data_IF_909475457695
#
_entry.id   IF_909475457695
#
_cell.length_a   1.000
_cell.length_b   1.000
_cell.length_c   1.000
_cell.angle_alpha   90.00
_cell.angle_beta   90.00
_cell.angle_gamma   90.00
#
_symmetry.space_group_name_H-M   'P 1'
#
loop_
_entity.id
_entity.type
_entity.pdbx_description
1 polymer ?
#
# COMPACT_ATOMS: atom_id res chain seq x y z
N UNK A 1 -38.95 -29.95 2.59
CA UNK A 1 -38.21 -28.68 3.78
C UNK A 1 -38.56 -27.83 4.35
N UNK A 2 -39.38 -27.08 3.54
CA UNK A 2 -39.98 -25.77 4.71
C UNK A 2 -40.84 -25.70 5.53
N UNK A 3 -42.00 -26.33 4.83
CA UNK A 3 -42.93 -26.59 5.54
C UNK A 3 -42.69 -27.29 7.31
N UNK A 4 -42.09 -28.15 7.33
CA UNK A 4 -41.58 -29.01 8.73
C UNK A 4 -40.70 -28.03 9.40
N UNK A 5 -39.66 -27.00 8.74
CA UNK A 5 -38.85 -25.97 9.45
C UNK A 5 -39.68 -25.21 10.29
N UNK A 6 -41.15 -24.77 9.60
CA UNK A 6 -42.20 -23.56 9.76
C UNK A 6 -42.55 -23.99 11.48
N UNK A 7 -42.69 -26.22 11.60
CA UNK A 7 -43.29 -26.20 12.78
C UNK A 7 -42.58 -26.64 14.13
N UNK A 8 -41.25 -26.48 13.79
CA UNK A 8 -39.75 -26.06 14.76
C UNK A 8 -40.74 -25.16 15.31
N UNK A 9 -40.50 -25.49 17.12
CA UNK A 9 -40.11 -23.88 17.76
C UNK A 9 -38.94 -23.21 17.63
N UNK A 10 -38.91 -21.94 17.94
CA UNK A 10 -37.54 -21.62 18.09
C UNK A 10 -36.53 -21.90 18.56
N UNK A 11 -36.40 -22.51 19.96
CA UNK A 11 -35.37 -22.86 20.23
C UNK A 11 -34.67 -24.35 19.01
N UNK A 12 -35.79 -25.46 18.40
CA UNK A 12 -35.05 -26.38 17.58
C UNK A 12 -34.54 -25.79 16.38
N UNK A 13 -35.16 -24.38 16.23
CA UNK A 13 -34.20 -23.57 15.13
C UNK A 13 -33.25 -23.47 15.01
N UNK A 14 -33.07 -22.78 16.06
CA UNK A 14 -31.57 -22.32 16.63
C UNK A 14 -30.49 -23.61 16.66
N UNK A 15 -31.24 -24.70 17.41
CA UNK A 15 -30.13 -25.90 17.27
C UNK A 15 -29.87 -26.44 16.09
N UNK A 16 -30.75 -26.39 14.93
CA UNK A 16 -30.84 -26.86 13.64
C UNK A 16 -29.54 -26.12 12.99
N UNK A 17 -30.18 -24.54 13.13
CA UNK A 17 -29.23 -23.88 12.42
C UNK A 17 -27.69 -23.80 13.32
N UNK A 18 -27.22 -24.13 14.40
CA UNK A 18 -26.00 -23.80 14.73
C UNK A 18 -25.27 -25.64 14.49
N UNK A 19 -26.04 -26.79 14.11
CA UNK A 19 -25.46 -27.54 13.75
C UNK A 19 -24.88 -27.58 12.26
N UNK A 20 -26.10 -27.24 11.52
CA UNK A 20 -25.77 -26.64 9.81
C UNK A 20 -24.75 -26.10 9.98
N UNK A 21 -24.31 -24.67 10.81
CA UNK A 21 -23.20 -23.75 11.02
C UNK A 21 -21.78 -24.70 11.41
N UNK A 22 -21.79 -25.75 12.29
CA UNK A 22 -21.04 -26.39 13.02
C UNK A 22 -20.32 -27.42 11.26
N UNK A 23 -21.40 -27.57 10.92
CA UNK A 23 -20.62 -28.59 9.41
C UNK A 23 -20.25 -27.73 8.11
N UNK A 24 -20.94 -27.17 8.25
CA UNK A 24 -20.20 -26.32 7.06
C UNK A 24 -18.55 -25.74 7.35
N UNK A 25 -18.36 -25.36 8.98
CA UNK A 25 -16.65 -24.76 9.05
C UNK A 25 -16.05 -26.44 9.13
N UNK A 26 -16.91 -27.11 9.21
CA UNK A 26 -15.83 -28.85 8.99
C UNK A 26 -15.42 -29.26 7.79
N UNK A 27 -16.42 -28.42 6.80
CA UNK A 27 -15.84 -28.57 5.03
C UNK A 27 -15.52 -27.06 4.65
N UNK A 28 -15.30 -26.42 5.38
CA UNK A 28 -14.56 -25.04 5.08
C UNK A 28 -12.86 -25.08 4.17
N UNK A 29 -12.34 -26.09 4.98
CA UNK A 29 -10.73 -25.99 4.63
C UNK A 29 -10.43 -27.25 3.52
N UNK A 30 -11.55 -27.66 2.93
CA UNK A 30 -11.77 -28.03 1.77
C UNK A 30 -12.47 -27.20 0.44
N UNK A 31 -12.99 -26.35 0.86
CA UNK A 31 -13.62 -24.52 0.00
C UNK A 31 -12.84 -23.87 -0.64
N UNK A 32 -12.87 -23.23 -2.03
CA UNK A 32 -12.18 -22.14 -2.32
C UNK A 32 -13.19 -21.13 -2.06
N UNK A 33 -14.65 -21.30 -2.50
CA UNK A 33 -15.49 -20.42 -2.31
C UNK A 33 -15.92 -19.63 -1.16
N UNK A 34 -15.86 -18.15 -1.38
CA UNK A 34 -15.63 -16.90 -0.26
C UNK A 34 -16.88 -16.98 0.30
N UNK A 35 -18.26 -17.42 -0.64
CA UNK A 35 -19.15 -17.49 -0.26
C UNK A 35 -20.01 -18.26 0.88
N UNK A 36 -18.91 -19.08 1.02
CA UNK A 36 -19.03 -20.35 2.25
C UNK A 36 -19.05 -19.40 3.51
N UNK A 37 -18.31 -18.21 3.76
CA UNK A 37 -17.96 -17.69 5.07
C UNK A 37 -19.60 -17.08 5.33
N UNK A 38 -19.95 -16.26 4.17
CA UNK A 38 -20.84 -16.07 4.55
C UNK A 38 -22.32 -16.63 5.21
N UNK A 39 -22.54 -18.08 4.47
CA UNK A 39 -23.29 -19.31 4.60
C UNK A 39 -23.28 -19.34 6.16
N UNK A 40 -22.16 -19.75 6.48
CA UNK A 40 -21.92 -20.00 8.05
C UNK A 40 -22.01 -18.67 8.69
N UNK A 41 -21.46 -17.87 8.11
CA UNK A 41 -22.02 -16.53 9.26
C UNK A 41 -23.63 -16.59 9.61
N UNK A 42 -24.41 -16.65 8.45
CA UNK A 42 -25.88 -16.63 8.31
C UNK A 42 -26.54 -17.38 9.23
N UNK A 43 -25.99 -18.92 9.27
CA UNK A 43 -26.12 -19.51 9.97
C UNK A 43 -25.73 -19.83 11.65
N UNK A 44 -24.71 -18.96 11.73
CA UNK A 44 -24.50 -18.51 13.02
C UNK A 44 -25.56 -17.74 14.01
N UNK A 45 -25.82 -16.75 12.55
CA UNK A 45 -26.91 -15.57 12.87
C UNK A 45 -27.99 -15.62 13.50
N UNK A 46 -28.49 -16.98 12.72
CA UNK A 46 -29.76 -17.63 12.87
C UNK A 46 -29.88 -18.19 14.13
N UNK A 47 -29.05 -18.73 14.90
CA UNK A 47 -28.61 -19.73 15.79
C UNK A 47 -28.87 -18.40 17.55
N UNK A 48 -28.65 -17.52 16.47
CA UNK A 48 -27.89 -16.04 17.72
C UNK A 48 -26.74 -16.34 18.63
N UNK A 49 -25.53 -17.06 17.46
CA UNK A 49 -24.01 -16.81 18.36
C UNK A 49 -23.94 -15.83 17.53
N UNK A 50 -24.21 -14.85 17.95
CA UNK A 50 -23.70 -13.44 17.09
C UNK A 50 -21.79 -13.31 17.23
N UNK A 51 -21.46 -13.41 18.13
CA UNK A 51 -19.92 -13.19 17.93
C UNK A 51 -19.22 -14.23 16.80
N UNK A 52 -19.95 -15.45 16.75
CA UNK A 52 -19.46 -16.37 15.85
C UNK A 52 -19.94 -16.12 14.58
N UNK A 53 -20.65 -15.55 14.28
CA UNK A 53 -21.35 -14.69 13.14
C UNK A 53 -20.81 -13.76 12.81
N UNK A 54 -20.09 -12.54 13.68
CA UNK A 54 -19.46 -11.51 13.10
C UNK A 54 -17.48 -12.19 12.75
N UNK A 55 -17.63 -13.15 13.36
CA UNK A 55 -15.93 -13.91 13.31
C UNK A 55 -16.01 -14.40 11.77
N UNK A 56 -17.50 -14.74 11.21
CA UNK A 56 -17.10 -15.36 9.75
C UNK A 56 -17.00 -14.50 9.01
N UNK A 57 -17.81 -12.97 8.94
CA UNK A 57 -18.16 -12.06 8.04
C UNK A 57 -16.51 -11.20 7.99
N UNK A 58 -15.85 -11.52 9.11
CA UNK A 58 -14.41 -11.08 8.70
C UNK A 58 -13.65 -11.84 8.23
N UNK A 59 -13.93 -13.06 8.21
CA UNK A 59 -13.04 -13.75 7.64
C UNK A 59 -13.18 -13.03 6.17
N UNK A 60 -13.99 -13.56 5.97
CA UNK A 60 -14.82 -13.13 4.52
C UNK A 60 -14.36 -11.78 3.93
N UNK A 61 -14.55 -10.87 4.60
CA UNK A 61 -13.86 -9.28 4.55
C UNK A 61 -12.36 -9.55 4.13
N UNK A 62 -11.27 -10.04 5.20
CA UNK A 62 -10.16 -10.47 5.18
C UNK A 62 -9.68 -11.44 3.65
N UNK A 63 -10.31 -12.14 3.59
CA UNK A 63 -10.06 -12.78 2.05
C UNK A 63 -10.55 -11.64 0.63
N UNK A 64 -11.29 -11.16 0.85
CA UNK A 64 -11.61 -10.34 -0.13
C UNK A 64 -10.14 -9.36 -0.41
N UNK A 65 -10.17 -8.89 1.26
CA UNK A 65 -9.10 -7.86 0.80
C UNK A 65 -7.60 -8.26 0.50
N UNK A 66 -7.66 -9.26 0.54
CA UNK A 66 -6.04 -10.06 0.69
C UNK A 66 -5.09 -9.38 1.32
N UNK A 67 -5.45 -9.62 2.42
CA UNK A 67 -4.55 -8.80 3.49
C UNK A 67 -3.05 -9.89 3.67
N UNK A 68 -3.00 -11.00 3.24
CA UNK A 68 -1.71 -11.61 3.84
C UNK A 68 -0.30 -11.06 2.65
N UNK A 69 -1.16 -9.96 1.82
CA UNK A 69 0.26 -9.47 0.80
C UNK A 69 0.69 -8.45 1.60
N UNK A 70 1.80 -8.30 2.91
CA UNK A 70 1.89 -6.91 3.19
C UNK A 70 2.05 -5.51 2.72
N UNK A 71 3.05 -5.90 1.23
CA UNK A 71 3.98 -4.62 0.84
C UNK A 71 2.40 -4.03 -0.51
N UNK A 72 1.82 -5.26 -0.65
CA UNK A 72 0.99 -4.49 -2.34
C UNK A 72 -0.40 -4.93 -1.62
N UNK A 73 -1.33 -4.09 -1.40
CA UNK A 73 -3.00 -4.67 -1.82
C UNK A 73 -3.43 -3.96 -2.41
N UNK A 74 -4.03 -4.90 -4.14
CA UNK A 74 -5.01 -4.74 -4.75
C UNK A 74 -6.67 -4.36 -4.48
N UNK A 75 -6.62 -3.57 -5.05
CA UNK A 75 -7.74 -2.53 -5.50
C UNK A 75 -8.00 -2.95 -6.95
N UNK A 76 -8.60 -3.53 -7.14
CA UNK A 76 -9.36 -3.48 -8.74
C UNK A 76 -10.19 -2.13 -8.91
N UNK A 77 -9.43 -1.49 -10.35
CA UNK A 77 -10.70 0.25 -10.70
C UNK A 77 -12.00 -0.84 -11.67
N UNK A 78 -13.20 -0.09 -11.43
CA UNK A 78 -14.39 -0.61 -12.01
C UNK A 78 -15.30 -1.59 -12.37
N UNK A 79 -15.68 -1.90 -12.87
CA UNK A 79 -16.89 -2.83 -13.11
C UNK A 79 -16.15 -4.61 -13.48
N UNK A 80 -15.05 -4.57 -13.72
CA UNK A 80 -14.17 -5.76 -14.41
C UNK A 80 -14.32 -6.81 -13.09
N UNK A 81 -14.85 -8.05 -13.28
CA UNK A 81 -15.33 -8.89 -12.60
C UNK A 81 -14.01 -9.61 -11.55
N UNK A 82 -13.83 -9.11 -10.19
CA UNK A 82 -13.05 -10.25 -9.47
C UNK A 82 -13.55 -11.18 -9.25
N UNK A 83 -13.26 -12.32 -9.93
CA UNK A 83 -13.34 -13.72 -10.27
C UNK A 83 -13.06 -14.20 -8.61
N UNK A 84 -13.46 -13.97 -7.63
CA UNK A 84 -13.16 -14.20 -6.47
C UNK A 84 -14.23 -15.85 -6.44
N UNK A 85 -13.80 -16.30 -6.54
CA UNK A 85 -14.81 -17.93 -6.44
C UNK A 85 -15.61 -18.41 -7.20
N UNK A 86 -15.66 -17.77 -8.67
CA UNK A 86 -16.65 -18.10 -9.61
C UNK A 86 -17.54 -17.57 -9.74
N UNK A 87 -18.32 -16.74 -8.70
CA UNK A 87 -19.07 -15.51 -8.49
C UNK A 87 -19.42 -14.17 -9.40
N UNK A 88 -19.40 -13.72 -10.42
CA UNK A 88 -19.17 -12.33 -10.83
C UNK A 88 -20.53 -11.64 -9.89
N UNK A 89 -19.52 -10.51 -8.84
CA UNK A 89 -20.27 -9.46 -8.04
C UNK A 89 -19.53 -8.26 -7.94
N UNK A 90 -20.37 -7.70 -8.09
CA UNK A 90 -20.02 -6.27 -7.90
C UNK A 90 -19.05 -6.19 -6.36
N UNK A 91 -18.24 -5.82 -6.36
CA UNK A 91 -17.77 -5.92 -4.64
C UNK A 91 -17.39 -4.56 -4.19
N UNK A 92 -18.96 -4.15 -3.15
CA UNK A 92 -18.98 -2.84 -2.57
C UNK A 92 -18.43 -2.75 -1.35
N UNK A 93 -16.54 -2.79 -1.59
CA UNK A 93 -16.19 -3.14 -0.02
C UNK A 93 -16.28 -1.96 0.88
N UNK A 94 -16.56 -0.78 0.43
CA UNK A 94 -17.20 0.73 1.59
C UNK A 94 -18.34 -0.12 2.28
N UNK A 95 -19.17 -0.47 1.35
CA UNK A 95 -21.22 -1.04 1.75
C UNK A 95 -20.26 -2.20 2.78
N UNK A 96 -19.69 -2.97 2.49
CA UNK A 96 -19.32 -4.27 3.56
C UNK A 96 -18.57 -3.87 4.99
N UNK A 97 -17.94 -2.61 4.50
CA UNK A 97 -17.11 -1.93 5.87
C UNK A 97 -18.18 -1.53 6.47
N UNK A 98 -19.12 -0.30 5.60
CA UNK A 98 -19.99 0.24 6.50
C UNK A 98 -20.97 -0.77 7.13
N UNK A 99 -21.37 -2.24 6.71
CA UNK A 99 -22.16 -2.96 6.96
C UNK A 99 -21.67 -3.44 8.50
N UNK A 100 -20.48 -3.93 8.00
CA UNK A 100 -19.64 -4.47 9.45
C UNK A 100 -19.61 -3.73 10.78
N UNK A 101 -19.10 -2.17 10.23
CA UNK A 101 -19.76 -1.29 11.89
C UNK A 101 -20.35 -1.03 12.30
N UNK A 102 -21.84 -1.40 11.49
CA UNK A 102 -23.03 -1.26 12.16
C UNK A 102 -23.27 -2.67 12.98
N UNK A 103 -22.72 -3.48 12.45
CA UNK A 103 -22.91 -4.47 13.22
C UNK A 103 -22.17 -4.98 14.60
N UNK A 104 -20.89 -4.58 14.50
CA UNK A 104 -19.86 -4.12 15.39
C UNK A 104 -20.54 -3.50 16.65
N UNK A 105 -21.04 -2.12 16.43
CA UNK A 105 -21.80 -1.18 17.59
C UNK A 105 -23.22 -1.60 17.97
N UNK A 106 -24.16 -2.58 17.27
CA UNK A 106 -25.32 -3.36 17.52
C UNK A 106 -24.59 -4.16 18.88
N UNK A 107 -23.34 -4.82 18.89
CA UNK A 107 -23.09 -6.26 19.71
C UNK A 107 -22.70 -4.97 21.13
N UNK A 108 -21.91 -3.69 20.75
CA UNK A 108 -21.01 -3.45 21.97
C UNK A 108 -22.39 -3.04 22.92
N UNK A 109 -23.56 -2.81 23.39
CA UNK A 109 -24.21 -3.05 24.83
C UNK A 109 -24.17 -4.17 25.38
N UNK A 110 -24.17 -5.16 24.23
CA UNK A 110 -24.53 -6.34 25.02
C UNK A 110 -22.70 -6.94 25.60
N UNK A 111 -21.54 -6.90 24.84
CA UNK A 111 -20.61 -7.43 24.65
C UNK A 111 -19.74 -6.99 24.92
N UNK A 112 -19.64 -5.35 25.64
CA UNK A 112 -18.16 -4.45 25.25
C UNK A 112 -17.53 -5.15 26.68
N UNK A 113 -17.52 -5.83 27.67
CA UNK A 113 -16.83 -6.91 28.39
C UNK A 113 -16.16 -7.46 28.26
N UNK A 114 -16.57 -8.66 27.06
CA UNK A 114 -16.70 -9.75 26.53
C UNK A 114 -15.32 -10.07 25.62
N UNK A 115 -13.97 -10.67 26.06
CA UNK A 115 -12.97 -10.06 25.25
C UNK A 115 -12.69 -10.86 23.93
N UNK A 116 -13.55 -12.00 23.83
CA UNK A 116 -13.79 -12.54 22.29
C UNK A 116 -14.65 -11.69 21.40
N UNK A 117 -15.38 -10.22 21.83
CA UNK A 117 -15.98 -9.32 21.01
C UNK A 117 -15.23 -8.16 20.72
N UNK A 118 -14.10 -8.09 22.19
CA UNK A 118 -12.97 -6.63 21.78
C UNK A 118 -12.16 -7.55 20.43
N UNK A 119 -11.54 -8.22 20.61
CA UNK A 119 -10.86 -9.43 19.72
C UNK A 119 -11.72 -8.81 18.40
N UNK A 120 -12.98 -9.49 18.16
CA UNK A 120 -13.76 -9.37 16.69
C UNK A 120 -13.81 -7.88 16.38
N UNK A 121 -13.38 -6.83 17.59
CA UNK A 121 -13.76 -5.27 17.29
C UNK A 121 -12.38 -4.84 16.90
N UNK A 122 -11.33 -5.53 17.30
CA UNK A 122 -9.83 -4.70 16.56
C UNK A 122 -9.53 -5.91 15.38
N UNK A 123 -10.06 -6.56 15.06
CA UNK A 123 -10.28 -7.30 13.78
C UNK A 123 -10.54 -6.03 12.53
N UNK A 124 -11.98 -5.73 12.94
CA UNK A 124 -12.77 -4.91 11.95
C UNK A 124 -11.95 -3.83 12.14
N UNK A 125 -11.33 -2.97 13.44
CA UNK A 125 -10.65 -1.87 13.11
C UNK A 125 -9.30 -1.82 12.25
N UNK A 126 -8.77 -2.98 12.11
CA UNK A 126 -7.81 -3.55 11.53
C UNK A 126 -7.92 -3.18 10.12
N UNK A 127 -8.93 -3.95 9.60
CA UNK A 127 -9.30 -4.02 8.41
C UNK A 127 -9.69 -2.39 7.36
N UNK A 128 -10.74 -1.80 8.55
CA UNK A 128 -11.27 -0.20 8.03
C UNK A 128 -10.09 0.28 8.24
N UNK A 129 -8.66 0.65 9.02
CA UNK A 129 -8.04 1.17 8.95
C UNK A 129 -6.86 0.89 7.94
N UNK A 130 -6.41 -0.21 7.80
CA UNK A 130 -5.58 -0.41 6.41
C UNK A 130 -6.39 -0.16 5.10
N UNK A 131 -7.29 -0.52 5.05
CA UNK A 131 -7.93 0.03 3.72
C UNK A 131 -8.16 1.59 3.74
N UNK A 132 -8.39 2.19 4.73
CA UNK A 132 -9.02 3.59 4.98
C UNK A 132 -7.14 4.61 4.31
N UNK A 133 -6.23 3.54 5.22
CA UNK A 133 -4.62 4.14 5.00
C UNK A 133 -4.42 4.24 3.33
N UNK A 134 -4.52 3.38 2.85
CA UNK A 134 -4.40 2.87 1.56
C UNK A 134 -4.73 3.48 0.22
N UNK A 135 -6.44 3.89 0.90
CA UNK A 135 -7.42 4.78 -0.33
C UNK A 135 -7.26 6.02 -0.23
N UNK A 136 -6.14 6.42 1.05
CA UNK A 136 -5.43 7.93 1.07
C UNK A 136 -6.64 8.74 2.13
N UNK A 137 -7.60 7.71 2.74
CA UNK A 137 -8.52 8.47 3.96
C UNK A 137 -7.71 8.47 5.18
N UNK A 138 -6.57 9.42 5.28
CA UNK A 138 -5.55 9.36 6.17
C UNK A 138 -6.19 9.09 7.85
N UNK A 139 -6.90 9.92 7.88
CA UNK A 139 -7.33 10.54 9.46
C UNK A 139 -8.96 9.63 10.22
N UNK A 140 -9.27 8.79 9.31
CA UNK A 140 -10.07 7.98 9.48
C UNK A 140 -9.21 6.46 9.80
N UNK A 141 -8.56 6.22 8.74
CA UNK A 141 -7.30 5.60 8.77
C UNK A 141 -6.47 5.24 10.42
N UNK A 142 -5.99 6.53 10.66
CA UNK A 142 -5.24 6.77 11.73
C UNK A 142 -5.81 6.44 13.15
N UNK A 143 -6.91 6.75 13.04
CA UNK A 143 -7.89 6.68 13.91
C UNK A 143 -8.50 5.12 14.60
N UNK A 144 -8.56 4.71 13.81
CA UNK A 144 -8.43 3.27 13.49
C UNK A 144 -7.73 2.56 13.84
N UNK A 145 -6.40 2.75 13.42
CA UNK A 145 -5.38 1.87 13.99
C UNK A 145 -4.62 2.01 14.79
N UNK A 146 -4.74 3.57 15.35
CA UNK A 146 -4.38 3.59 17.00
C UNK A 146 -5.38 2.86 18.10
N UNK A 147 -6.74 2.49 17.72
CA UNK A 147 -7.16 1.72 18.78
C UNK A 147 -7.19 0.55 18.36
N UNK A 148 -6.68 -0.13 17.53
CA UNK A 148 -6.11 -1.12 17.35
C UNK A 148 -4.67 -1.50 18.13
N UNK A 149 -4.10 -0.57 17.92
CA UNK A 149 -2.78 -0.60 18.74
C UNK A 149 -3.24 -0.59 20.30
N UNK A 150 -4.13 0.12 20.79
CA UNK A 150 -4.70 0.46 22.45
C UNK A 150 -5.08 -0.89 22.44
N UNK A 151 -6.44 -1.79 21.74
CA UNK A 151 -7.09 -2.66 22.04
C UNK A 151 -5.89 -4.24 22.05
N UNK A 152 -4.87 -4.37 21.59
CA UNK A 152 -3.51 -4.86 20.78
C UNK A 152 -2.79 -4.96 22.40
N UNK A 153 -2.18 -3.95 22.60
CA UNK A 153 -1.79 -3.87 24.12
C UNK A 153 -2.47 -4.52 25.23
N UNK A 154 -3.87 -4.14 25.07
CA UNK A 154 -4.75 -4.48 26.63
C UNK A 154 -5.00 -5.94 26.49
N UNK A 155 -5.36 -6.26 25.00
CA UNK A 155 -5.43 -8.04 24.40
C UNK A 155 -4.37 -8.89 24.76
N UNK A 156 -3.64 -8.07 25.03
CA UNK A 156 -1.41 -8.58 24.81
C UNK A 156 -1.42 -9.30 23.51
N UNK A 157 -1.65 -8.88 22.37
CA UNK A 157 -1.97 -9.74 20.93
C UNK A 157 -1.09 -8.94 20.10
N UNK A 158 0.65 -9.59 20.05
CA UNK A 158 1.66 -8.79 19.52
C UNK A 158 1.81 -8.72 18.33
N UNK A 159 0.81 -9.63 17.66
CA UNK A 159 1.05 -9.61 16.17
C UNK A 159 -0.12 -8.58 15.92
N UNK A 160 -1.02 -8.23 16.40
CA UNK A 160 -1.98 -6.74 16.03
C UNK A 160 -1.25 -5.36 16.59
N UNK A 161 -0.40 -5.59 17.38
CA UNK A 161 0.43 -4.34 17.91
C UNK A 161 1.45 -3.87 16.53
N UNK A 162 2.36 -5.10 16.13
CA UNK A 162 2.97 -4.84 14.88
C UNK A 162 2.78 -4.67 13.61
N UNK A 163 1.44 -5.28 13.62
CA UNK A 163 0.71 -4.87 12.40
C UNK A 163 0.32 -2.97 12.37
N UNK A 164 0.16 -2.86 13.95
CA UNK A 164 -0.99 -1.21 13.83
C UNK A 164 0.56 -0.47 13.90
N UNK A 165 1.74 -0.47 14.12
CA UNK A 165 2.67 0.40 13.79
C UNK A 165 3.15 0.30 12.76
N UNK A 166 3.66 -1.20 11.60
CA UNK A 166 3.58 -0.90 10.34
C UNK A 166 2.54 -0.18 9.41
N UNK A 167 1.06 -0.07 9.81
CA UNK A 167 0.28 0.40 9.56
C UNK A 167 0.77 2.04 9.30
N UNK A 168 0.54 2.35 10.84
CA UNK A 168 1.75 3.77 10.98
C UNK A 168 2.57 4.40 10.34
N UNK A 169 3.39 3.17 10.17
CA UNK A 169 4.83 3.43 9.35
C UNK A 169 4.31 4.02 7.88
N UNK A 170 3.34 3.13 7.10
CA UNK A 170 2.79 3.62 5.94
C UNK A 170 2.19 4.58 5.87
N UNK A 171 1.36 4.76 6.04
CA UNK A 171 0.68 6.25 6.51
C UNK A 171 2.13 7.24 6.43
N UNK A 172 3.20 7.31 7.64
CA UNK A 172 4.24 7.97 7.48
C UNK A 172 5.05 7.97 6.21
N UNK A 173 5.29 6.62 5.24
CA UNK A 173 6.27 6.99 4.42
C UNK A 173 5.19 7.86 3.18
N UNK A 174 3.56 7.71 2.93
CA UNK A 174 2.79 8.46 1.96
C UNK A 174 2.58 9.78 2.12
N UNK A 175 2.99 9.84 3.17
CA UNK A 175 2.50 11.77 3.93
C UNK A 175 4.12 11.83 4.25
N UNK A 176 5.53 11.60 4.08
CA UNK A 176 7.07 11.97 4.25
C UNK A 176 6.75 12.27 5.70
N UNK A 177 6.12 12.22 6.40
CA UNK A 177 5.82 12.06 8.04
C UNK A 177 6.92 11.42 9.04
N UNK A 178 8.37 11.95 8.65
CA UNK A 178 9.77 11.52 8.75
C UNK A 178 9.95 11.07 10.76
N UNK A 179 9.38 12.34 11.57
CA UNK A 179 9.44 12.55 12.93
C UNK A 179 8.21 10.99 13.43
N UNK A 180 7.65 10.77 12.66
CA UNK A 180 6.25 9.68 13.58
C UNK A 180 6.83 8.44 12.99
N UNK A 181 7.64 8.34 11.82
CA UNK A 181 8.05 7.13 11.15
C UNK A 181 8.97 6.60 11.97
N UNK A 182 10.02 7.64 12.59
CA UNK A 182 11.00 7.35 13.23
C UNK A 182 10.67 6.69 14.81
N UNK A 183 9.59 7.39 15.67
CA UNK A 183 8.98 6.87 16.99
C UNK A 183 8.40 5.60 16.74
N UNK A 184 7.96 5.03 15.60
CA UNK A 184 6.86 4.14 15.17
C UNK A 184 8.28 2.45 15.14
N UNK A 185 9.04 2.97 13.95
CA UNK A 185 9.87 2.28 13.51
C UNK A 185 10.82 1.70 14.79
N UNK A 186 11.10 2.40 15.70
CA UNK A 186 12.04 2.06 16.90
C UNK A 186 10.80 1.01 17.77
N UNK A 187 9.70 1.65 18.51
CA UNK A 187 8.85 1.14 18.95
C UNK A 187 8.64 -0.71 18.46
N UNK A 188 7.78 -0.87 16.90
CA UNK A 188 8.40 -2.19 16.54
C UNK A 188 9.47 -2.83 16.55
N UNK A 189 10.34 -2.64 16.00
CA UNK A 189 11.64 -3.18 16.66
C UNK A 189 12.05 -3.92 17.72
N UNK A 190 11.69 -2.73 18.85
CA UNK A 190 11.73 -3.22 20.17
C UNK A 190 10.83 -4.14 20.32
N UNK A 191 9.73 -4.10 20.22
CA UNK A 191 8.81 -5.05 20.71
C UNK A 191 8.85 -6.69 20.03
N UNK A 192 9.60 -6.46 18.78
CA UNK A 192 9.86 -7.90 18.03
C UNK A 192 10.81 -8.19 18.09
N UNK A 193 12.00 -7.75 19.09
CA UNK A 193 13.09 -8.15 19.86
C UNK A 193 12.79 -8.67 20.77
N UNK A 194 12.06 -8.07 21.54
CA UNK A 194 11.56 -8.64 23.14
C UNK A 194 10.91 -9.73 22.75
N UNK A 195 10.10 -9.95 21.62
CA UNK A 195 9.16 -11.29 21.22
C UNK A 195 9.85 -12.39 21.10
N UNK A 196 11.23 -12.19 20.57
CA UNK A 196 12.32 -13.09 19.57
C UNK A 196 11.64 -13.61 18.51
N UNK A 197 10.60 -12.75 17.97
CA UNK A 197 9.95 -12.88 16.52
C UNK A 197 11.09 -12.38 15.28
N UNK A 198 11.69 -13.44 14.91
CA UNK A 198 12.93 -13.07 13.68
C UNK A 198 12.16 -12.65 12.64
N UNK A 199 10.91 -13.16 12.27
CA UNK A 199 10.26 -12.37 11.11
C UNK A 199 9.96 -11.19 11.12
N UNK A 200 9.12 -10.44 12.05
CA UNK A 200 9.31 -9.21 12.54
C UNK A 200 10.13 -8.57 12.63
N UNK A 201 11.68 -9.38 13.21
CA UNK A 201 12.66 -8.07 13.16
C UNK A 201 12.81 -7.81 11.83
N UNK A 202 13.30 -8.70 11.21
CA UNK A 202 13.62 -8.56 9.91
C UNK A 202 12.93 -7.91 9.07
N UNK A 203 11.13 -7.82 9.09
CA UNK A 203 10.69 -6.60 8.21
C UNK A 203 10.88 -4.96 9.15
N UNK A 204 11.04 -4.93 10.54
CA UNK A 204 11.39 -3.94 10.85
C UNK A 204 12.63 -3.18 10.94
N UNK A 205 13.57 -4.21 10.44
CA UNK A 205 14.96 -3.87 9.95
C UNK A 205 15.11 -2.87 8.54
N UNK A 206 13.94 -3.52 7.85
CA UNK A 206 14.25 -2.94 6.60
C UNK A 206 12.90 -1.84 6.75
N UNK A 207 12.16 -1.79 7.41
CA UNK A 207 11.30 -0.65 7.75
C UNK A 207 12.20 0.78 8.10
N UNK A 208 13.29 0.41 8.96
CA UNK A 208 14.23 0.89 9.71
C UNK A 208 15.29 1.62 8.59
N UNK A 209 15.80 0.72 7.89
CA UNK A 209 16.49 1.01 6.47
C UNK A 209 16.07 2.10 5.35
N UNK A 210 14.39 1.81 5.23
CA UNK A 210 14.15 2.84 4.41
C UNK A 210 13.59 4.28 5.34
N UNK A 211 13.46 4.16 6.68
CA UNK A 211 13.60 5.58 7.81
C UNK A 211 14.67 6.15 7.45
N UNK A 212 16.05 5.24 7.35
CA UNK A 212 17.38 6.26 7.23
C UNK A 212 17.65 6.50 6.07
N UNK A 213 16.84 5.80 5.23
CA UNK A 213 17.04 6.31 3.39
C UNK A 213 16.50 7.86 3.42
N UNK A 214 15.52 8.06 4.37
CA UNK A 214 14.63 9.28 3.77
C UNK A 214 15.19 10.35 4.89
N UNK A 215 16.18 10.44 5.70
CA UNK A 215 16.53 11.10 6.35
C UNK A 215 18.09 11.57 6.20
N UNK A 216 18.40 10.44 4.80
CA UNK A 216 19.53 10.95 4.19
C UNK A 216 21.02 10.15 5.00
N UNK A 217 20.76 9.11 5.94
CA UNK A 217 21.76 8.23 6.43
C UNK A 217 22.05 7.20 6.00
N UNK A 218 22.99 7.38 4.86
CA UNK A 218 22.97 6.29 3.64
C UNK A 218 23.59 4.62 4.25
N UNK A 219 24.45 5.17 5.35
CA UNK A 219 25.34 3.91 6.03
C UNK A 219 24.77 3.42 7.27
N UNK A 220 23.29 4.10 7.70
CA UNK A 220 22.54 3.45 8.11
C UNK A 220 21.65 2.08 7.94
N UNK A 221 20.80 3.53 6.40
CA UNK A 221 19.91 3.06 5.44
C UNK A 221 20.35 1.46 4.74
N UNK A 222 21.97 1.40 4.67
CA UNK A 222 22.77 0.11 3.90
C UNK A 222 22.63 -0.87 4.96
N UNK A 223 23.11 -0.90 6.00
CA UNK A 223 23.47 -1.76 7.48
C UNK A 223 21.89 -2.23 7.38
N UNK A 224 20.85 -1.36 7.92
CA UNK A 224 19.52 -2.19 8.08
C UNK A 224 18.99 -2.93 7.08
N UNK A 225 19.44 -2.29 6.04
CA UNK A 225 18.31 -3.45 5.02
C UNK A 225 19.67 -4.81 4.23
N UNK A 226 20.34 -4.54 4.79
CA UNK A 226 21.62 -5.95 4.41
C UNK A 226 21.29 -6.71 5.57
N UNK A 227 20.73 -6.41 6.91
CA UNK A 227 20.84 -6.92 7.92
C UNK A 227 18.92 -7.84 7.44
N UNK A 228 18.16 -7.24 7.22
CA UNK A 228 17.08 -7.80 6.88
C UNK A 228 17.09 -8.60 5.92
N UNK A 229 17.74 -8.18 5.04
CA UNK A 229 18.23 -9.56 3.47
C UNK A 229 18.73 -10.17 4.07
N UNK A 230 19.65 -10.54 5.39
CA UNK A 230 20.21 -11.44 6.07
C UNK A 230 19.74 -12.21 6.83
N UNK A 231 18.41 -11.52 7.54
CA UNK A 231 17.85 -12.39 8.20
C UNK A 231 16.69 -13.64 7.88
N UNK A 232 15.99 -12.91 6.56
CA UNK A 232 15.42 -13.30 5.77
C UNK A 232 16.05 -14.96 4.88
N UNK A 233 17.26 -15.03 4.79
CA UNK A 233 18.16 -15.22 3.85
C UNK A 233 18.95 -16.80 4.69
N UNK A 234 18.57 -16.71 5.86
CA UNK A 234 19.18 -17.53 6.84
C UNK A 234 19.03 -19.84 6.11
N UNK A 235 18.04 -19.65 5.24
CA UNK A 235 18.12 -21.04 4.85
C UNK A 235 17.42 -20.95 3.40
N UNK A 236 17.86 -21.85 2.21
CA UNK A 236 16.92 -21.18 1.01
C UNK A 236 15.30 -21.56 0.90
N UNK A 237 15.00 -22.27 1.90
CA UNK A 237 13.58 -21.61 2.09
C UNK A 237 12.92 -20.53 2.38
N UNK A 238 13.54 -20.18 3.38
CA UNK A 238 13.26 -18.73 3.68
C UNK A 238 13.34 -17.81 2.83
N UNK A 239 14.80 -18.07 1.89
CA UNK A 239 14.69 -17.20 0.66
C UNK A 239 13.27 -17.35 -0.35
N UNK A 240 13.02 -18.57 -0.62
CA UNK A 240 11.93 -18.78 -1.52
C UNK A 240 10.74 -18.11 -0.56
N UNK A 241 10.59 -18.24 0.49
CA UNK A 241 9.08 -17.83 1.25
C UNK A 241 9.16 -16.17 1.17
N UNK A 242 10.29 -15.51 1.47
CA UNK A 242 10.53 -14.15 1.77
C UNK A 242 11.17 -13.32 0.36
N UNK A 243 10.94 -14.18 -1.03
CA UNK A 243 11.76 -13.45 -1.54
C UNK A 243 11.24 -11.91 -2.08
N UNK A 244 9.65 -11.88 -1.66
CA UNK A 244 8.98 -10.14 -2.02
C UNK A 244 10.08 -9.70 -1.35
N UNK A 245 10.42 -9.59 0.33
CA UNK A 245 10.41 -8.72 1.12
C UNK A 245 12.11 -8.50 0.78
N UNK A 246 12.75 -9.64 0.61
CA UNK A 246 13.90 -9.43 0.33
C UNK A 246 14.03 -8.39 -1.31
N UNK A 247 13.44 -8.78 -1.98
CA UNK A 247 13.42 -7.85 -3.43
C UNK A 247 12.95 -6.46 -3.06
N UNK A 248 12.44 -6.45 -2.24
CA UNK A 248 12.16 -4.67 -1.63
C UNK A 248 13.11 -3.90 -0.79
N UNK A 249 14.02 -4.79 -0.68
CA UNK A 249 15.21 -4.46 1.10
C UNK A 249 15.95 -4.20 -0.60
N UNK A 250 16.08 -4.96 -1.16
CA UNK A 250 17.27 -4.60 -2.76
C UNK A 250 16.74 -3.14 -3.20
N UNK A 251 15.58 -3.04 -3.81
CA UNK A 251 14.75 -2.09 -4.32
C UNK A 251 15.80 -0.79 -3.18
N UNK A 252 15.38 -0.68 -2.22
CA UNK A 252 16.14 0.98 -1.78
C UNK A 252 17.55 0.56 -1.64
N UNK A 253 18.38 -0.72 -1.49
CA UNK A 253 19.26 -0.22 -1.77
C UNK A 253 19.73 -0.18 -3.23
N UNK A 254 19.20 -0.41 -4.21
CA UNK A 254 18.92 0.64 -5.95
C UNK A 254 18.96 1.68 -5.76
N UNK A 255 17.42 2.41 -4.58
CA UNK A 255 17.19 3.69 -4.75
C UNK A 255 18.79 4.58 -4.42
N UNK A 256 19.07 3.86 -2.93
CA UNK A 256 20.24 4.55 -2.52
C UNK A 256 21.77 4.41 -3.64
N UNK A 257 21.65 3.77 -4.57
CA UNK A 257 22.46 4.11 -5.81
C UNK A 257 22.20 4.70 -6.91
N UNK A 258 21.00 5.16 -7.04
CA UNK A 258 19.95 6.34 -7.80
C UNK A 258 20.56 7.50 -7.00
N UNK A 259 20.27 7.59 -5.90
CA UNK A 259 20.68 8.95 -5.31
C UNK A 259 21.95 8.83 -5.45
N UNK A 260 23.23 8.40 -5.26
CA UNK A 260 24.58 8.21 -5.82
C UNK A 260 24.74 9.00 -6.82
N UNK A 261 24.08 8.83 -8.02
CA UNK A 261 24.22 9.07 -9.45
C UNK A 261 24.45 7.27 -10.44
N UNK A 262 24.72 6.25 -9.67
CA UNK A 262 25.21 5.32 -10.08
C UNK A 262 24.39 4.65 -10.81
N UNK A 263 23.69 4.71 -11.96
CA UNK A 263 21.94 4.09 -12.54
C UNK A 263 22.33 3.20 -13.25
N UNK A 264 23.69 2.81 -13.73
CA UNK A 264 23.86 1.29 -13.57
C UNK A 264 23.76 -0.05 -13.17
N UNK A 265 24.30 0.78 -11.74
CA UNK A 265 24.67 -0.40 -10.63
C UNK A 265 22.80 -0.64 -10.28
N UNK A 266 22.22 0.80 -10.23
CA UNK A 266 20.72 0.25 -9.39
C UNK A 266 20.10 -0.48 -10.57
N UNK A 267 20.01 0.01 -11.77
CA UNK A 267 19.66 -0.97 -13.19
C UNK A 267 20.09 -2.60 -12.65
N UNK A 268 20.82 -2.56 -12.33
CA UNK A 268 21.37 -4.34 -11.96
C UNK A 268 20.94 -4.76 -10.73
N UNK A 269 20.33 -3.76 -9.81
CA UNK A 269 19.84 -4.51 -8.96
C UNK A 269 18.61 -4.70 -9.34
N UNK A 270 17.70 -3.80 -9.32
CA UNK A 270 16.51 -4.07 -10.21
C UNK A 270 15.75 -4.83 -10.91
N UNK A 271 17.23 -5.31 -12.03
CA UNK A 271 16.65 -6.73 -12.38
C UNK A 271 16.45 -7.59 -11.87
N UNK A 272 17.89 -8.14 -11.34
CA UNK A 272 17.72 -9.02 -9.96
C UNK A 272 16.85 -9.09 -9.28
N UNK A 273 15.93 -7.80 -9.04
CA UNK A 273 15.36 -7.97 -8.17
C UNK A 273 13.83 -8.39 -8.91
N UNK A 274 13.94 -8.28 -10.10
CA UNK A 274 12.69 -9.14 -11.10
C UNK A 274 12.51 -10.02 -11.17
N UNK A 275 13.97 -10.57 -11.38
CA UNK A 275 14.48 -11.93 -11.68
C UNK A 275 14.12 -12.81 -10.00
N UNK A 276 14.35 -12.53 -9.13
CA UNK A 276 13.98 -13.16 -7.64
C UNK A 276 12.66 -13.14 -7.35
N UNK A 277 11.77 -12.03 -7.85
CA UNK A 277 10.40 -12.18 -7.82
C UNK A 277 9.75 -13.29 -8.69
N UNK A 278 10.41 -13.27 -10.21
CA UNK A 278 9.93 -14.16 -11.16
C UNK A 278 8.65 -13.70 -11.78
N UNK A 279 8.18 -14.61 -12.58
CA UNK A 279 7.11 -14.71 -13.58
C UNK A 279 5.89 -14.96 -12.84
N UNK A 280 5.56 -15.67 -11.67
CA UNK A 280 4.72 -16.22 -10.94
C UNK A 280 4.16 -15.41 -10.10
N UNK A 281 5.05 -13.99 -9.50
CA UNK A 281 4.48 -13.44 -8.62
C UNK A 281 3.33 -12.29 -9.13
N UNK A 282 2.62 -11.96 -8.01
CA UNK A 282 1.20 -11.17 -8.67
C UNK A 282 1.92 -9.92 -9.21
N UNK A 283 1.04 -9.93 -10.37
CA UNK A 283 0.98 -8.40 -11.22
C UNK A 283 1.53 -7.29 -10.44
N UNK A 284 0.64 -7.13 -9.43
CA UNK A 284 1.22 -5.74 -8.68
C UNK A 284 2.51 -5.76 -7.33
N UNK A 285 2.76 -6.93 -7.35
CA UNK A 285 4.24 -6.69 -7.21
C UNK A 285 5.12 -6.23 -8.12
N UNK A 286 4.97 -6.79 -9.01
CA UNK A 286 5.94 -6.46 -10.64
C UNK A 286 5.65 -4.95 -10.63
N UNK A 287 4.73 -3.99 -10.48
CA UNK A 287 4.63 -3.37 -10.73
C UNK A 287 5.46 -2.19 -10.08
N UNK A 288 5.30 -2.24 -8.99
CA UNK A 288 6.54 -1.36 -8.12
C UNK A 288 7.69 -1.37 -9.10
N UNK A 289 8.32 -2.69 -8.72
CA UNK A 289 9.73 -2.77 -9.26
C UNK A 289 9.94 -2.50 -10.70
N UNK A 290 8.87 -2.69 -11.40
CA UNK A 290 8.95 -2.35 -13.33
C UNK A 290 8.82 -0.78 -13.20
N UNK A 291 8.36 0.04 -12.35
CA UNK A 291 7.97 1.59 -12.24
C UNK A 291 9.66 2.11 -11.86
N UNK A 292 10.42 1.16 -10.81
CA UNK A 292 11.64 1.88 -9.86
C UNK A 292 12.46 1.46 -11.13
N UNK A 293 12.91 0.42 -11.97
CA UNK A 293 13.79 0.00 -12.92
C UNK A 293 13.61 0.87 -13.89
N UNK A 294 12.24 1.48 -14.29
CA UNK A 294 11.76 2.55 -15.37
C UNK A 294 12.47 3.86 -14.86
N UNK A 295 12.66 3.88 -13.78
CA UNK A 295 13.01 5.35 -13.35
C UNK A 295 14.28 5.02 -13.30
N UNK A 296 14.98 4.28 -13.14
CA UNK A 296 16.70 3.85 -13.12
C UNK A 296 17.09 3.92 -14.14
N UNK A 297 16.27 3.48 -15.52
CA UNK A 297 16.41 3.72 -16.79
C UNK A 297 16.56 5.32 -17.23
N UNK A 298 15.24 5.73 -16.49
CA UNK A 298 14.97 7.42 -16.90
C UNK A 298 16.40 8.09 -16.73
N UNK A 299 17.11 7.79 -15.25
CA UNK A 299 18.02 9.21 -15.00
C UNK A 299 19.43 8.43 -15.67
N UNK A 300 19.59 6.62 -16.09
CA UNK A 300 20.53 6.92 -16.97
C UNK A 300 20.55 7.10 -18.51
N UNK A 301 19.55 7.74 -19.03
CA UNK A 301 19.43 8.33 -20.02
C UNK A 301 18.54 7.54 -21.24
N UNK A 302 18.21 6.30 -20.68
CA UNK A 302 17.67 4.95 -21.70
C UNK A 302 16.51 4.99 -21.57
N UNK A 303 15.77 6.48 -22.21
CA UNK A 303 14.44 6.78 -22.08
C UNK A 303 13.65 5.65 -23.19
N UNK A 304 13.71 4.92 -23.93
CA UNK A 304 13.31 3.74 -24.49
C UNK A 304 13.09 2.44 -23.87
N UNK A 305 13.91 1.96 -22.58
CA UNK A 305 13.43 0.78 -21.36
C UNK A 305 12.84 1.47 -20.76
N UNK A 306 13.05 2.99 -20.22
CA UNK A 306 12.30 3.75 -19.31
C UNK A 306 10.57 3.50 -19.84
N UNK A 307 10.03 4.02 -20.79
CA UNK A 307 9.00 3.56 -21.26
C UNK A 307 8.39 2.27 -21.19
N UNK A 308 9.39 1.52 -21.83
CA UNK A 308 9.00 0.23 -22.05
C UNK A 308 8.37 -0.20 -20.75
N UNK A 309 9.79 -0.20 -19.50
CA UNK A 309 8.99 -0.43 -18.35
C UNK A 309 7.72 0.10 -17.47
N UNK A 310 7.41 1.39 -17.83
CA UNK A 310 5.90 2.29 -17.37
C UNK A 310 5.32 2.13 -18.09
N UNK A 311 5.18 1.28 -19.88
CA UNK A 311 4.06 0.74 -20.09
C UNK A 311 3.64 -0.51 -20.13
N UNK A 312 4.81 -1.51 -18.96
CA UNK A 312 3.70 -2.42 -18.39
C UNK A 312 3.46 -2.15 -17.00
N UNK A 313 4.00 -1.36 -16.14
CA UNK A 313 3.52 -0.83 -15.24
C UNK A 313 2.04 -0.28 -15.26
N UNK A 314 1.75 0.66 -16.62
CA UNK A 314 0.84 1.25 -16.80
C UNK A 314 -0.51 0.09 -17.39
N UNK A 315 0.21 -0.80 -17.94
CA UNK A 315 -1.31 -1.99 -18.18
C UNK A 315 -1.59 -2.95 -17.05
N UNK A 316 -0.85 -2.99 -16.29
CA UNK A 316 -1.59 -3.35 -14.82
C UNK A 316 -2.29 -2.42 -13.93
N UNK A 317 -1.70 -1.08 -13.61
CA UNK A 317 -2.38 0.02 -12.72
C UNK A 317 -3.70 0.42 -13.40
N UNK A 318 -4.06 0.31 -14.69
CA UNK A 318 -5.47 0.52 -15.88
C UNK A 318 -6.63 -0.43 -14.78
N UNK A 319 -6.22 -1.81 -14.76
CA UNK A 319 -6.96 -2.16 -13.70
C UNK A 319 -6.83 -2.92 -11.77
N UNK A 320 -5.98 -2.09 -11.47
CA UNK A 320 -5.79 -2.31 -10.25
C UNK A 320 -4.96 -0.60 -9.83
N UNK A 321 -5.58 -0.28 -8.45
CA UNK A 321 -5.38 0.82 -7.77
C UNK A 321 -4.36 0.97 -7.14
N UNK A 322 -3.37 1.91 -7.22
CA UNK A 322 -1.85 1.74 -6.37
C UNK A 322 -1.53 3.46 -6.27
N UNK A 323 -2.38 4.07 -5.62
CA UNK A 323 -2.20 5.73 -5.66
C UNK A 323 -0.91 6.97 -5.55
N UNK A 324 -0.10 5.79 -4.10
CA UNK A 324 1.34 6.62 -4.21
C UNK A 324 2.51 5.39 -5.73
N UNK A 325 2.58 4.64 -6.29
CA UNK A 325 3.33 4.42 -7.76
C UNK A 325 2.37 5.21 -8.51
N UNK A 326 1.32 5.19 -8.68
CA UNK A 326 0.48 5.86 -9.85
C UNK A 326 1.16 7.55 -10.38
N UNK A 327 1.16 8.18 -8.93
CA UNK A 327 1.50 9.82 -8.99
C UNK A 327 3.00 9.48 -9.79
N UNK A 328 3.81 8.84 -9.10
CA UNK A 328 5.26 8.73 -9.62
C UNK A 328 5.58 8.27 -11.14
N UNK A 329 4.47 6.96 -11.21
CA UNK A 329 4.56 6.32 -13.15
C UNK A 329 4.42 7.66 -13.74
N UNK A 330 3.45 9.06 -13.56
CA UNK A 330 2.57 9.71 -14.66
C UNK A 330 3.48 10.79 -14.11
N UNK A 331 4.40 11.05 -13.22
CA UNK A 331 5.36 12.34 -13.47
C UNK A 331 6.44 11.97 -14.41
N UNK A 332 7.02 10.59 -14.48
CA UNK A 332 8.03 10.18 -14.99
C UNK A 332 7.88 9.78 -16.60
N UNK A 333 6.58 9.15 -16.63
CA UNK A 333 5.82 9.36 -18.52
C UNK A 333 5.98 10.84 -18.87
N UNK A 334 5.49 11.81 -17.88
CA UNK A 334 5.20 13.41 -18.66
C UNK A 334 6.35 13.96 -18.85
N UNK A 335 7.55 13.93 -17.60
CA UNK A 335 8.88 14.11 -17.97
C UNK A 335 9.60 13.37 -19.11
N UNK A 336 9.33 12.21 -20.10
CA UNK A 336 9.32 11.54 -20.94
C UNK A 336 8.59 12.45 -22.45
N UNK A 337 7.21 12.89 -21.42
CA UNK A 337 6.47 13.79 -23.03
C UNK A 337 7.09 14.97 -23.63
N UNK A 338 7.46 15.66 -22.10
CA UNK A 338 8.20 16.58 -21.94
C UNK A 338 9.26 17.07 -23.39
N UNK A 339 9.76 15.30 -23.53
CA UNK A 339 11.41 15.28 -23.95
C UNK A 339 11.16 14.67 -25.66
N UNK A 340 9.93 14.19 -25.94
CA UNK A 340 9.63 14.13 -27.16
C UNK A 340 8.71 15.59 -27.74
N UNK A 341 8.17 16.43 -26.91
CA UNK A 341 7.20 17.69 -27.38
C UNK A 341 6.42 17.24 -27.38
N UNK A 342 5.74 15.93 -26.92
CA UNK A 342 4.02 15.60 -26.62
C UNK A 342 3.32 16.81 -25.53
N UNK A 343 3.39 17.70 -26.02
CA UNK A 343 2.96 18.86 -25.39
C UNK A 343 1.63 18.45 -24.29
N UNK A 344 0.29 18.14 -25.22
CA UNK A 344 -0.70 17.76 -25.05
C UNK A 344 -1.22 16.82 -23.33
N UNK A 345 0.07 15.49 -23.60
CA UNK A 345 0.18 14.80 -22.69
C UNK A 345 0.65 15.53 -21.48
N UNK A 346 1.55 16.23 -21.34
CA UNK A 346 1.87 17.29 -20.58
C UNK A 346 0.79 18.69 -19.89
N UNK A 347 -0.16 18.73 -20.65
CA UNK A 347 -0.63 19.69 -20.37
C UNK A 347 -1.93 19.18 -19.58
N UNK A 348 -2.81 18.12 -19.58
CA UNK A 348 -3.24 17.12 -19.16
C UNK A 348 -3.27 16.57 -18.13
N UNK A 349 -1.76 16.06 -17.80
CA UNK A 349 -0.90 15.57 -16.57
C UNK A 349 -1.04 16.74 -15.36
N UNK A 350 -0.49 18.56 -16.17
CA UNK A 350 -0.64 19.40 -15.15
C UNK A 350 -2.25 19.83 -14.85
N UNK A 351 -2.99 19.62 -15.71
CA UNK A 351 -4.63 20.01 -15.60
C UNK A 351 -5.15 19.22 -14.11
N UNK A 352 -4.66 17.99 -14.48
CA UNK A 352 -5.41 16.63 -13.33
C UNK A 352 -4.74 16.98 -11.98
N UNK A 353 -2.96 17.48 -12.04
CA UNK A 353 -2.60 17.66 -10.70
C UNK A 353 -2.98 19.10 -10.12
N UNK A 354 -3.20 20.12 -11.12
CA UNK A 354 -3.78 21.44 -10.05
C UNK A 354 -4.76 21.17 -9.58
N UNK A 355 -5.91 20.47 -9.59
CA UNK A 355 -6.85 19.71 -8.97
C UNK A 355 -6.68 19.02 -7.70
N UNK A 356 -5.99 18.19 -7.73
CA UNK A 356 -5.51 16.51 -6.77
C UNK A 356 -4.88 17.27 -5.79
N UNK A 357 -3.69 18.35 -6.48
CA UNK A 357 -2.83 19.14 -5.35
C UNK A 357 -3.13 19.46 -4.06
N UNK A 358 -4.35 20.22 -4.40
CA UNK A 358 -5.11 21.12 -3.71
C UNK A 358 -5.24 20.01 -1.91
N UNK A 359 -5.48 18.77 -2.35
CA UNK A 359 -5.46 17.67 -1.82
C UNK A 359 -4.76 16.54 -1.11
N UNK A 360 -3.21 16.57 -1.59
CA UNK A 360 -2.26 15.81 -1.46
C UNK A 360 -1.87 15.92 0.08
N UNK A 361 -1.75 15.10 0.69
CA UNK A 361 -1.19 15.12 1.60
C UNK A 361 0.43 14.87 2.09
N UNK A 362 0.91 14.74 0.66
CA UNK A 362 2.46 14.53 0.30
C UNK A 362 3.32 16.05 -0.72
N UNK A 363 4.20 16.33 0.64
CA UNK A 363 4.33 17.92 -0.03
C UNK A 363 5.49 17.59 -1.43
N UNK A 364 5.87 16.30 -1.51
CA UNK A 364 6.56 15.87 -2.49
C UNK A 364 5.81 16.11 -4.07
N UNK A 365 4.38 15.43 -4.06
CA UNK A 365 3.77 15.49 -5.30
C UNK A 365 3.48 17.16 -5.78
N UNK A 366 3.98 17.95 -5.06
CA UNK A 366 3.84 19.63 -4.65
C UNK A 366 4.74 20.04 -5.44
N UNK A 367 6.18 19.64 -5.05
CA UNK A 367 7.50 19.74 -5.34
C UNK A 367 7.71 19.38 -6.71
N UNK A 368 7.56 17.62 -6.61
CA UNK A 368 7.46 17.27 -8.57
C UNK A 368 6.71 18.15 -9.21
N UNK A 369 5.52 18.84 -8.97
CA UNK A 369 4.81 19.29 -10.23
C UNK A 369 5.68 20.89 -10.45
N UNK A 370 5.93 21.48 -8.95
CA UNK A 370 7.01 22.49 -9.86
C UNK A 370 8.20 22.41 -10.30
N UNK A 371 8.81 21.09 -9.91
CA UNK A 371 9.76 21.10 -10.67
C UNK A 371 9.83 21.11 -12.50
N UNK A 372 8.72 20.01 -12.68
CA UNK A 372 8.38 20.36 -13.90
C UNK A 372 7.76 21.44 -14.39
N UNK A 373 7.10 22.61 -14.18
CA UNK A 373 6.56 24.34 -14.30
C UNK A 373 8.52 24.78 -14.64
N UNK A 374 9.14 24.30 -13.42
CA UNK A 374 10.43 25.22 -13.70
C UNK A 374 11.28 24.31 -14.63
N UNK A 375 11.14 23.19 -15.05
CA UNK A 375 11.51 22.62 -16.69
C UNK A 375 10.69 23.27 -17.85
N UNK A 376 9.84 23.08 -17.70
CA UNK A 376 9.05 24.01 -19.11
C UNK A 376 9.53 25.39 -19.21
N UNK A 377 9.39 26.18 -18.18
CA UNK A 377 10.10 27.87 -17.97
C UNK A 377 11.17 27.43 -18.91
N UNK A 378 12.09 26.65 -18.02
CA UNK A 378 13.60 26.60 -19.04
C UNK A 378 13.49 26.35 -20.12
N UNK A 379 12.58 25.15 -20.74
CA UNK A 379 12.67 25.38 -22.01
C UNK A 379 12.19 26.06 -23.11
N UNK A 380 11.57 26.98 -22.58
CA UNK A 380 10.95 28.40 -23.35
C UNK A 380 12.13 28.83 -23.19
N UNK A 381 12.91 29.49 -22.71
CA UNK A 381 13.67 30.33 -22.63
C UNK A 381 15.02 29.70 -23.07
N UNK A 382 14.93 28.80 -23.92
CA UNK A 382 15.81 28.27 -24.55
C UNK A 382 14.94 28.25 -26.33
N UNK A 383 14.16 28.43 -26.18
CA UNK A 383 13.72 28.74 -27.45
C UNK A 383 12.67 27.63 -27.62
N UNK A 384 12.11 26.66 -27.28
CA UNK A 384 11.40 25.67 -27.07
C UNK A 384 9.80 26.39 -27.60
N UNK A 385 8.88 26.13 -28.79
CA UNK A 385 7.93 26.38 -28.46
C UNK A 385 6.58 25.78 -28.12
N UNK A 386 6.22 26.38 -26.97
CA UNK A 386 4.97 26.00 -25.91
C UNK A 386 3.91 26.21 -26.73
N UNK A 387 3.13 25.51 -26.65
CA UNK A 387 1.43 25.80 -27.23
C UNK A 387 0.61 26.81 -25.87
N UNK A 388 -0.24 27.22 -26.01
CA UNK A 388 -1.25 28.82 -25.02
C UNK A 388 -1.83 27.83 -24.04
N UNK A 389 -1.63 26.62 -24.14
CA UNK A 389 -2.24 25.62 -22.67
C UNK A 389 -1.07 25.44 -22.36
N UNK A 390 -0.15 25.24 -22.57
CA UNK A 390 1.03 25.04 -21.55
C UNK A 390 1.55 25.98 -21.04
N UNK A 391 2.02 27.22 -21.47
CA UNK A 391 2.08 28.62 -20.94
C UNK A 391 0.40 29.22 -19.91
N UNK A 392 -0.16 28.73 -20.06
CA UNK A 392 -1.58 29.07 -19.51
C UNK A 392 -0.88 28.45 -18.27
N UNK A 393 -0.12 27.29 -17.84
CA UNK A 393 0.31 26.99 -16.28
C UNK A 393 1.46 27.74 -15.86
N UNK A 394 2.46 28.79 -16.57
CA UNK A 394 3.48 28.96 -16.52
C UNK A 394 3.14 30.30 -15.60
N UNK A 395 2.40 30.83 -14.80
CA UNK A 395 1.74 31.74 -13.96
C UNK A 395 2.92 32.60 -13.07
N UNK A 396 3.91 32.15 -12.72
CA UNK A 396 5.08 32.47 -12.01
C UNK A 396 6.22 32.78 -12.40
N UNK A 397 7.34 33.34 -12.24
CA UNK A 397 8.50 33.32 -12.68
C UNK A 397 9.39 31.82 -12.21
N UNK A 398 10.40 32.01 -12.60
CA UNK A 398 11.55 30.56 -12.48
C UNK A 398 11.80 30.53 -10.92
N UNK A 399 11.97 31.78 -10.09
CA UNK A 399 12.55 31.68 -8.86
C UNK A 399 11.33 30.72 -7.62
N UNK A 400 10.18 31.18 -8.29
CA UNK A 400 9.30 31.08 -7.48
C UNK A 400 8.83 29.61 -7.50
N UNK A 401 8.54 28.79 -8.59
CA UNK A 401 8.82 27.67 -9.06
C UNK A 401 10.07 26.87 -8.28
N UNK A 402 11.63 27.39 -8.68
CA UNK A 402 12.33 26.44 -7.92
C UNK A 402 12.36 26.36 -6.61
N UNK A 403 11.71 27.47 -5.86
CA UNK A 403 11.40 27.81 -4.18
C UNK A 403 10.88 26.53 -3.42
N UNK A 404 9.87 26.49 -4.24
CA UNK A 404 8.77 25.64 -4.33
C UNK A 404 8.80 24.41 -4.08
N UNK A 405 9.63 23.99 -5.20
CA UNK A 405 10.47 22.39 -5.70
C UNK A 405 11.48 22.05 -4.62
N UNK A 406 12.49 23.40 -4.52
CA UNK A 406 13.53 23.01 -3.00
C UNK A 406 12.83 22.73 -1.74
N UNK A 407 11.76 23.72 -1.73
CA UNK A 407 10.76 23.50 0.17
C UNK A 407 10.36 22.13 0.27
N UNK A 408 9.39 21.55 -1.04
CA UNK A 408 8.73 19.78 -1.01
C UNK A 408 9.28 19.00 -1.35
N UNK A 409 10.15 19.13 -1.85
CA UNK A 409 11.05 17.57 -2.55
C UNK A 409 11.89 17.43 -1.64
N UNK A 410 12.33 16.24 -1.13
CA UNK A 410 12.85 15.14 -0.32
C UNK A 410 14.48 15.97 -0.41
N UNK A 411 15.05 16.62 0.31
CA UNK A 411 16.67 16.77 -0.06
C UNK A 411 17.35 15.91 -0.12
N UNK A 412 17.27 14.44 0.13
CA UNK A 412 18.17 13.53 -0.17
C UNK A 412 17.80 12.53 -1.29
N UNK A 413 16.62 12.08 -1.27
CA UNK A 413 15.68 11.41 -1.85
C UNK A 413 15.62 11.81 -3.39
N UNK A 414 15.37 13.47 -3.23
CA UNK A 414 15.03 13.97 -4.69
C UNK A 414 16.53 14.25 -4.83
N UNK A 415 17.57 13.87 -4.57
CA UNK A 415 18.72 14.78 -4.89
C UNK A 415 19.29 15.26 -6.44
N UNK A 416 18.64 14.13 -7.07
CA UNK A 416 18.70 14.31 -9.06
C UNK A 416 18.06 15.49 -9.27
N UNK A 417 17.09 15.58 -8.99
CA UNK A 417 16.15 16.43 -9.04
C UNK A 417 16.14 18.18 -8.61
N UNK A 418 16.88 18.15 -7.43
CA UNK A 418 17.27 19.36 -6.47
C UNK A 418 18.76 19.68 -7.49
N UNK A 419 19.12 18.65 -7.85
CA UNK A 419 20.87 19.37 -9.00
C UNK A 419 20.56 19.82 -9.97
N UNK A 420 19.18 19.05 -10.88
CA UNK A 420 18.79 19.89 -12.18
C UNK A 420 18.75 21.04 -11.89
N UNK A 421 17.89 21.74 -10.52
CA UNK A 421 17.16 22.74 -10.56
C UNK A 421 18.36 23.82 -10.11
N UNK A 422 19.28 23.77 -9.93
CA UNK A 422 20.43 24.33 -9.59
C UNK A 422 21.17 24.73 -10.81
N UNK A 423 21.26 23.82 -11.90
CA UNK A 423 21.26 24.05 -13.08
C UNK A 423 20.47 24.94 -14.00
N UNK A 424 19.54 25.06 -13.70
CA UNK A 424 18.06 25.98 -14.22
C UNK A 424 18.33 27.44 -14.28
#
# INVERSE_FOLDING_TARGET
>A
GMYFYQLLSPARRRLFHQQIAKKLEETLEDSTDLLFYKEIAYQYKQSQNLLRSLSFELNYLEEILQLEHELFQIFYKGEEEQVVGGANSHLDIIGELTRLCQQVDDLFPRYQKDKDYKYLQLRYLYLEGRYSIRTGEYQKGIHAIQKVISYARELKHLDYLLEGYRQIIYYCIQTENISEMAYYTDLALEDAIQANNHEAIALQLRLKGLYYLMVGDEEQATRHLYRSIDCFSLTRSMQDKYAIQIAASLAYLAEIEQIRGHFQVAVTHLEEVLNLVGDQAVESVRVVFDIDLGIAYYWQGDFAKASLCFDRAQKVLSRVSFPWKEDQLEFYQTLIACQQGEQEKVADYLARKEISMKQSANPRDKGMVHYLLAFLLRQEEKGAELDAVLLGFLREDMNYYRKVAEQQLNPYRDRQFLKKLKEM
#
